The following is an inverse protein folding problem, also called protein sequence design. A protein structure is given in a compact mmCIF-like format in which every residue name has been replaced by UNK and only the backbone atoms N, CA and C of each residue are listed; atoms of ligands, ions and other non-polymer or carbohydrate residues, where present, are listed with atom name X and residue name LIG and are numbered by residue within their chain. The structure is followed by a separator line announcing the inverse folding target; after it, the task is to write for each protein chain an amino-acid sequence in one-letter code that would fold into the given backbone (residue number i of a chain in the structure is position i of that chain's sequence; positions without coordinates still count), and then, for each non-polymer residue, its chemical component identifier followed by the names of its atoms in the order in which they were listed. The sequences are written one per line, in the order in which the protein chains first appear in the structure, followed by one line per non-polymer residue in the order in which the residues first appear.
data_IF_579038059916
#
_entry.id   IF_579038059916
#
_cell.length_a   1.000
_cell.length_b   1.000
_cell.length_c   1.000
_cell.angle_alpha   90.00
_cell.angle_beta   90.00
_cell.angle_gamma   90.00
#
_symmetry.space_group_name_H-M   'P 1'
#
loop_
_entity.id
_entity.type
_entity.pdbx_description
1 polymer ?
#
# COMPACT_ATOMS: atom_id res chain seq x y z
N UNK A 1 27.88 -5.36 6.71
CA UNK A 1 26.58 -6.41 6.18
C UNK A 1 25.98 -5.99 4.90
N UNK A 2 26.00 -5.46 4.08
CA UNK A 2 25.41 -4.65 3.31
C UNK A 2 24.76 -5.21 2.15
N UNK A 3 23.55 -5.29 2.02
CA UNK A 3 23.30 -5.79 0.72
C UNK A 3 22.21 -6.34 0.37
N UNK A 4 21.42 -6.77 1.07
CA UNK A 4 20.18 -7.53 1.01
C UNK A 4 18.74 -7.80 1.60
N UNK A 5 19.09 -6.37 2.72
CA UNK A 5 18.15 -5.75 3.00
C UNK A 5 17.18 -4.63 1.76
N UNK A 6 17.90 -3.94 1.23
CA UNK A 6 17.48 -3.12 0.48
C UNK A 6 16.97 -3.32 -0.95
N UNK A 7 16.97 -4.91 -0.71
CA UNK A 7 15.94 -5.66 -2.14
C UNK A 7 14.66 -6.31 -2.19
N UNK A 8 14.10 -6.36 -0.63
CA UNK A 8 12.75 -6.94 -0.79
C UNK A 8 12.13 -5.65 -0.46
N UNK A 9 12.00 -5.34 -2.19
CA UNK A 9 11.24 -4.13 -3.14
C UNK A 9 10.11 -3.34 -1.60
N UNK A 10 10.84 -2.10 -1.18
CA UNK A 10 10.02 -1.03 -1.29
C UNK A 10 8.78 -0.88 -0.51
N UNK A 11 8.60 -2.12 0.58
CA UNK A 11 7.55 -2.10 1.80
C UNK A 11 6.88 -1.31 2.06
N UNK A 12 5.74 -0.65 1.91
CA UNK A 12 4.69 0.38 2.65
C UNK A 12 4.41 -0.59 3.43
N UNK A 13 4.54 0.31 5.18
CA UNK A 13 3.30 -0.01 6.00
C UNK A 13 2.55 1.10 5.84
N UNK A 14 0.93 0.31 6.25
CA UNK A 14 -0.07 1.54 6.65
C UNK A 14 0.33 3.14 6.93
N UNK A 15 1.03 3.41 8.12
CA UNK A 15 1.16 4.61 8.20
C UNK A 15 1.78 5.38 6.64
N UNK A 16 2.76 4.65 6.69
CA UNK A 16 3.49 5.17 4.91
C UNK A 16 2.42 5.63 3.93
N UNK A 17 1.27 4.64 3.37
CA UNK A 17 0.30 4.95 2.83
C UNK A 17 -0.65 5.43 2.65
N UNK A 18 -0.92 5.78 4.14
CA UNK A 18 -1.67 6.93 4.45
C UNK A 18 -1.24 8.19 4.28
N UNK A 19 -0.22 8.84 4.40
CA UNK A 19 0.85 9.57 4.28
C UNK A 19 1.36 10.09 3.03
N UNK A 20 0.94 9.11 2.76
CA UNK A 20 1.43 9.35 1.19
C UNK A 20 0.60 9.39 0.14
N UNK A 21 -0.77 9.04 1.02
CA UNK A 21 -2.37 9.51 0.32
C UNK A 21 -2.84 10.99 0.97
N UNK A 22 -1.86 11.72 1.69
CA UNK A 22 -2.40 13.24 2.28
C UNK A 22 -3.28 13.41 3.34
N UNK A 23 -2.83 11.79 4.18
CA UNK A 23 -3.76 11.70 5.39
C UNK A 23 -4.75 11.51 5.76
N UNK A 24 -5.01 10.31 4.47
CA UNK A 24 -6.70 9.34 4.70
C UNK A 24 -6.51 8.90 5.83
N UNK A 25 -7.85 8.59 6.54
CA UNK A 25 -7.97 8.18 7.75
C UNK A 25 -7.93 6.52 7.38
N UNK A 26 -7.08 5.88 8.57
CA UNK A 26 -6.97 4.15 8.74
C UNK A 26 -8.70 3.82 8.33
N UNK A 27 -9.42 4.14 9.19
CA UNK A 27 -11.05 3.34 8.82
C UNK A 27 -11.50 3.06 6.99
N UNK A 28 -11.09 4.49 6.60
CA UNK A 28 -11.32 4.47 5.52
C UNK A 28 -10.13 3.92 4.24
N UNK A 29 -9.24 3.59 4.53
CA UNK A 29 -8.52 2.76 3.79
C UNK A 29 -8.75 1.36 3.89
N UNK A 30 -8.89 0.69 5.17
CA UNK A 30 -9.77 -0.52 5.51
C UNK A 30 -10.82 -0.70 4.70
N UNK A 31 -11.65 0.14 4.73
CA UNK A 31 -13.04 0.01 4.04
C UNK A 31 -13.30 -0.06 2.49
N UNK A 32 -12.13 0.62 1.74
CA UNK A 32 -11.26 0.45 0.60
C UNK A 32 -10.89 -0.88 0.18
N UNK A 33 -9.99 -1.59 1.42
CA UNK A 33 -9.51 -3.01 0.78
C UNK A 33 -10.87 -3.94 1.24
N UNK A 34 -11.81 -3.88 2.17
CA UNK A 34 -12.56 -4.65 2.59
C UNK A 34 -13.80 -4.77 1.50
N UNK A 35 -14.01 -3.49 0.43
CA UNK A 35 -14.76 -3.46 -0.79
C UNK A 35 -13.64 -4.13 -2.21
N UNK A 36 -12.32 -4.42 -2.20
CA UNK A 36 -11.53 -4.49 -3.18
C UNK A 36 -11.01 -3.08 -3.91
N UNK A 37 -11.82 -2.12 -3.30
CA UNK A 37 -10.99 -0.69 -3.69
C UNK A 37 -9.19 -0.16 -3.52
N UNK A 38 -8.68 -0.47 -2.49
CA UNK A 38 -7.26 -0.51 -2.07
C UNK A 38 -6.17 -1.19 -2.93
N UNK A 39 -5.20 -0.89 -2.45
CA UNK A 39 -3.95 -1.26 -3.13
C UNK A 39 -3.83 -3.04 -2.66
N UNK A 40 -2.73 -3.73 -3.47
CA UNK A 40 -2.72 -4.92 -3.07
C UNK A 40 -1.47 -4.99 -1.97
N UNK A 41 -2.06 -5.45 -0.54
CA UNK A 41 -1.50 -5.77 0.37
C UNK A 41 -1.20 -7.05 1.31
N UNK A 42 -0.65 -7.55 1.81
CA UNK A 42 -0.48 -8.75 2.42
C UNK A 42 0.05 -8.34 4.35
N UNK A 43 -0.44 -9.65 4.39
CA UNK A 43 -0.33 -9.32 5.67
C UNK A 43 0.88 -10.18 6.60
N UNK A 44 1.64 -9.59 7.12
CA UNK A 44 2.47 -10.22 7.90
C UNK A 44 2.40 -11.34 9.20
N UNK A 45 3.28 -12.11 9.55
CA UNK A 45 3.23 -13.21 10.73
C UNK A 45 2.43 -12.25 12.26
N UNK A 46 3.18 -11.30 12.23
CA UNK A 46 2.98 -10.36 12.98
C UNK A 46 1.62 -9.53 13.15
N UNK A 47 0.82 -9.39 12.37
CA UNK A 47 -0.20 -8.97 11.95
C UNK A 47 -0.34 -7.52 11.38
N UNK A 48 0.58 -7.12 10.93
CA UNK A 48 1.05 -6.08 10.51
C UNK A 48 0.49 -6.08 8.66
N UNK A 49 -0.02 -4.91 8.24
CA UNK A 49 -0.29 -4.90 6.88
C UNK A 49 1.45 -4.31 6.09
N UNK A 50 1.61 -4.60 4.91
CA UNK A 50 2.53 -4.47 3.85
C UNK A 50 2.30 -4.23 2.62
N UNK A 51 2.14 -3.10 1.83
CA UNK A 51 1.85 -3.29 0.78
C UNK A 51 3.64 -2.64 -0.25
N UNK A 52 3.61 -3.42 -1.09
CA UNK A 52 4.55 -3.41 -2.64
C UNK A 52 4.51 -1.96 -3.00
N UNK A 53 5.41 -0.81 -2.83
CA UNK A 53 5.49 0.34 -3.26
C UNK A 53 5.35 0.29 -5.35
N UNK A 54 5.13 -0.57 -5.40
CA UNK A 54 4.83 -0.89 -7.04
C UNK A 54 3.39 -1.20 -7.38
N UNK A 55 3.12 -2.15 -6.41
CA UNK A 55 1.39 -2.73 -6.19
C UNK A 55 0.61 -0.91 -5.77
N UNK A 56 0.78 -0.12 -4.81
CA UNK A 56 0.70 0.57 -4.69
C UNK A 56 0.76 1.89 -5.88
N UNK A 57 1.85 2.15 -6.64
CA UNK A 57 1.87 3.07 -7.73
C UNK A 57 0.92 2.68 -8.92
N UNK A 58 0.88 0.82 -9.04
CA UNK A 58 -0.21 0.55 -9.75
C UNK A 58 -1.10 0.74 -9.73
N UNK A 59 -1.91 0.61 -8.51
CA UNK A 59 -3.55 1.19 -8.07
C UNK A 59 -3.90 2.34 -8.01
N UNK A 60 -2.57 4.05 -8.28
CA UNK A 60 -2.79 4.88 -8.48
C UNK A 60 -3.12 5.55 -9.85
N UNK A 61 -2.41 4.61 -10.39
CA UNK A 61 -2.08 4.53 -12.07
C UNK A 61 -3.53 4.35 -12.22
N UNK A 62 -3.88 2.86 -12.11
CA UNK A 62 -4.92 2.13 -12.32
C UNK A 62 -6.50 3.35 -12.02
N UNK A 63 -6.35 4.44 -11.00
CA UNK A 63 -7.23 5.33 -10.38
C UNK A 63 -7.56 6.31 -11.40
N UNK A 64 -6.17 6.86 -11.85
CA UNK A 64 -5.43 8.23 -12.63
C UNK A 64 -6.66 7.78 -14.09
N UNK A 65 -6.21 6.08 -14.57
CA UNK A 65 -6.57 5.80 -15.96
C UNK A 65 -8.39 5.65 -15.98
N UNK A 66 -9.11 5.61 -15.01
CA UNK A 66 -10.25 4.89 -15.11
C UNK A 66 -10.89 6.23 -14.61
N UNK A 67 -10.46 7.39 -14.38
CA UNK A 67 -10.94 8.93 -14.36
C UNK A 67 -11.04 9.88 -15.47
N UNK A 68 -9.98 9.04 -16.41
CA UNK A 68 -9.76 9.44 -17.79
C UNK A 68 -10.57 9.63 -19.07
#
# INVERSE_FOLDING_TARGET
MSGKVRQIAELMSVPEILEALGGVSRDTFYKWRQTGKGPRCFSLPNGELRCKRVDFLTWLDDLYGAAA
#
